data_IF_666076580878
#
_entry.id   IF_666076580878
#
_cell.length_a   1.000
_cell.length_b   1.000
_cell.length_c   1.000
_cell.angle_alpha   90.00
_cell.angle_beta   90.00
_cell.angle_gamma   90.00
#
_symmetry.space_group_name_H-M   'P 1'
#
loop_
_entity.id
_entity.type
_entity.pdbx_description
1 polymer ?
#
# COMPACT_ATOMS: atom_id res chain seq x y z
N UNK A 1 11.40 59.15 45.41
CA UNK A 1 12.62 58.48 44.48
C UNK A 1 12.82 56.95 44.76
N UNK A 2 13.07 56.00 44.05
CA UNK A 2 12.35 55.22 42.52
C UNK A 2 12.43 53.69 42.51
N UNK A 3 11.01 54.05 41.51
CA UNK A 3 10.82 53.02 40.36
C UNK A 3 10.69 51.82 39.96
N UNK A 4 9.64 51.35 39.46
CA UNK A 4 9.75 49.97 38.74
C UNK A 4 9.08 48.54 39.22
N UNK A 5 8.03 48.08 38.44
CA UNK A 5 7.19 47.73 37.41
C UNK A 5 6.36 46.95 37.21
N UNK A 6 5.67 46.87 36.63
CA UNK A 6 5.26 45.68 35.26
C UNK A 6 4.82 44.59 35.98
N UNK A 7 3.69 43.78 35.42
CA UNK A 7 2.72 43.24 34.65
C UNK A 7 1.73 42.63 35.31
N UNK A 8 0.64 43.60 34.88
CA UNK A 8 -0.83 43.15 35.05
C UNK A 8 -1.49 42.96 33.47
N UNK A 9 -1.10 41.54 33.13
CA UNK A 9 -1.65 41.80 31.50
C UNK A 9 -1.95 40.28 30.84
N UNK A 10 -2.76 40.00 30.49
CA UNK A 10 -3.10 39.06 29.50
C UNK A 10 -3.21 37.82 30.32
N UNK A 11 -4.19 37.71 30.91
CA UNK A 11 -5.18 36.01 31.37
C UNK A 11 -6.40 35.84 30.85
N UNK A 12 -7.08 36.89 30.76
CA UNK A 12 -8.48 36.46 30.15
C UNK A 12 -8.64 36.39 28.76
N UNK A 13 -7.84 35.96 27.67
CA UNK A 13 -7.84 36.28 27.02
C UNK A 13 -7.96 34.39 25.77
N UNK A 14 -6.60 34.24 26.88
CA UNK A 14 -5.52 33.03 26.77
C UNK A 14 -6.67 31.59 26.61
N UNK A 15 -7.44 31.70 28.09
CA UNK A 15 -8.44 30.26 28.13
C UNK A 15 -9.92 30.26 26.65
N UNK A 16 -10.39 31.37 26.34
CA UNK A 16 -11.19 31.59 24.77
C UNK A 16 -10.68 31.12 24.09
N UNK A 17 -9.65 31.66 23.56
CA UNK A 17 -8.99 31.00 22.35
C UNK A 17 -8.38 29.71 22.56
N UNK A 18 -7.91 29.01 23.58
CA UNK A 18 -7.68 27.62 23.81
C UNK A 18 -8.71 26.73 23.40
N UNK A 19 -10.06 27.20 24.15
CA UNK A 19 -11.23 26.72 24.22
C UNK A 19 -11.83 26.79 22.93
N UNK A 20 -11.86 27.77 21.50
CA UNK A 20 -12.15 28.07 20.84
C UNK A 20 -11.22 26.95 19.20
N UNK A 21 -10.01 27.07 20.02
CA UNK A 21 -9.06 25.85 19.54
C UNK A 21 -9.87 24.64 19.48
N UNK A 22 -9.86 24.15 20.75
CA UNK A 22 -10.21 22.94 21.55
C UNK A 22 -11.40 22.24 20.27
N UNK A 23 -12.52 23.11 20.96
CA UNK A 23 -14.04 23.53 19.84
C UNK A 23 -13.55 23.06 18.70
N UNK A 24 -12.78 23.76 17.86
CA UNK A 24 -13.04 23.94 16.08
C UNK A 24 -12.04 22.36 15.63
N UNK A 25 -11.13 21.82 16.41
CA UNK A 25 -10.60 20.51 16.48
C UNK A 25 -11.47 19.37 16.56
N UNK A 26 -12.07 19.83 17.76
CA UNK A 26 -13.28 18.40 18.02
C UNK A 26 -14.96 18.68 16.74
N UNK A 27 -14.90 19.85 16.74
CA UNK A 27 -15.58 19.97 14.50
C UNK A 27 -15.22 19.47 14.01
N UNK A 28 -13.85 19.76 13.41
CA UNK A 28 -13.32 19.12 12.79
C UNK A 28 -13.24 17.53 12.88
N UNK A 29 -12.90 17.08 13.55
CA UNK A 29 -12.89 15.84 13.85
C UNK A 29 -13.85 14.99 13.90
N UNK A 30 -15.53 15.87 14.24
CA UNK A 30 -16.87 15.04 14.01
C UNK A 30 -17.18 15.15 12.31
N UNK A 31 -16.73 16.38 12.09
CA UNK A 31 -17.10 16.41 10.64
C UNK A 31 -16.51 15.61 9.42
N UNK A 32 -15.14 15.53 10.18
CA UNK A 32 -14.50 13.89 9.38
C UNK A 32 -14.84 12.72 9.77
N UNK A 33 -15.42 12.53 11.14
CA UNK A 33 -16.09 11.39 11.13
C UNK A 33 -17.45 11.25 10.24
N UNK A 34 -18.21 11.61 10.23
CA UNK A 34 -19.95 12.05 9.54
C UNK A 34 -19.65 11.36 8.43
N UNK A 35 -18.82 12.46 7.96
CA UNK A 35 -18.37 11.99 6.20
C UNK A 35 -17.84 10.80 6.07
N UNK A 36 -16.93 10.49 6.76
CA UNK A 36 -16.35 8.75 6.85
C UNK A 36 -17.35 8.21 6.96
N UNK A 37 -17.74 8.22 8.00
CA UNK A 37 -18.59 7.27 8.04
C UNK A 37 -20.55 6.79 7.20
N UNK A 38 -20.68 8.24 6.64
CA UNK A 38 -21.28 8.20 4.94
C UNK A 38 -20.32 7.62 3.91
N UNK A 39 -19.30 8.37 3.67
CA UNK A 39 -18.37 7.24 3.03
C UNK A 39 -18.49 5.75 2.96
N UNK A 40 -18.18 5.70 4.17
CA UNK A 40 -18.15 3.82 4.47
C UNK A 40 -19.91 3.41 4.26
N UNK A 41 -20.82 3.72 4.71
CA UNK A 41 -22.49 3.51 4.80
C UNK A 41 -22.65 3.44 3.03
N UNK A 42 -22.32 4.85 2.28
CA UNK A 42 -22.75 4.82 1.16
C UNK A 42 -21.63 3.64 0.53
N UNK A 43 -20.35 3.08 0.25
CA UNK A 43 -19.59 2.69 0.03
C UNK A 43 -19.53 0.77 -0.04
N UNK A 44 -20.27 0.83 1.52
CA UNK A 44 -21.02 -0.82 1.98
C UNK A 44 -22.46 -0.84 1.89
N UNK A 45 -23.02 -0.04 1.42
CA UNK A 45 -24.33 -0.04 1.86
C UNK A 45 -24.82 -0.56 0.02
N UNK A 46 -24.62 -0.30 -0.95
CA UNK A 46 -24.89 -0.83 -2.42
C UNK A 46 -24.18 -2.03 -3.11
N UNK A 47 -23.22 -2.76 -2.32
CA UNK A 47 -22.50 -4.00 -3.53
C UNK A 47 -23.20 -5.25 -3.06
N UNK A 48 -22.91 -6.10 -3.85
CA UNK A 48 -22.57 -7.67 -4.17
C UNK A 48 -22.21 -7.98 -3.26
N UNK A 49 -22.78 -8.48 -1.81
CA UNK A 49 -22.22 -8.76 -0.17
C UNK A 49 -21.03 -10.27 -1.06
N UNK A 50 -21.22 -10.87 -2.14
CA UNK A 50 -20.22 -11.80 -2.29
C UNK A 50 -18.96 -11.27 -3.21
N UNK A 51 -19.06 -9.99 -3.94
CA UNK A 51 -17.77 -9.22 -4.61
C UNK A 51 -17.56 -8.71 -4.34
N UNK A 52 -17.48 -8.01 -3.04
CA UNK A 52 -17.63 -6.53 -2.08
C UNK A 52 -15.95 -6.72 -1.77
N UNK A 53 -15.60 -7.83 -1.25
CA UNK A 53 -14.36 -7.65 -0.88
C UNK A 53 -13.32 -8.45 -2.17
N UNK A 54 -12.03 -8.24 -2.43
CA UNK A 54 -10.89 -8.76 -3.28
C UNK A 54 -10.42 -10.12 -2.91
N UNK A 55 -10.09 -11.15 -3.31
CA UNK A 55 -9.65 -12.33 -2.35
C UNK A 55 -8.63 -12.05 -1.43
N UNK A 56 -7.24 -11.01 -2.18
CA UNK A 56 -6.59 -10.46 -1.10
C UNK A 56 -6.96 -9.94 -0.09
N UNK A 57 -7.84 -9.06 0.12
CA UNK A 57 -8.25 -8.12 1.20
C UNK A 57 -9.13 -9.56 1.99
N UNK A 58 -9.90 -10.28 1.36
CA UNK A 58 -10.24 -11.69 2.56
C UNK A 58 -9.35 -12.58 2.90
N UNK A 59 -8.38 -12.96 2.24
CA UNK A 59 -6.99 -13.38 3.16
C UNK A 59 -6.81 -12.54 4.19
N UNK A 60 -6.55 -11.73 3.51
CA UNK A 60 -5.82 -10.67 4.58
C UNK A 60 -6.97 -10.31 6.15
N UNK A 61 -8.11 -10.53 5.83
CA UNK A 61 -8.74 -10.89 7.26
C UNK A 61 -9.04 -11.64 7.88
N UNK A 62 -9.06 -12.86 7.15
CA UNK A 62 -8.99 -14.15 7.91
C UNK A 62 -7.41 -14.28 8.56
N UNK A 63 -6.46 -13.94 7.94
CA UNK A 63 -5.13 -13.94 8.62
C UNK A 63 -4.84 -12.89 9.85
N UNK A 64 -5.48 -11.88 9.56
CA UNK A 64 -5.67 -10.78 10.92
C UNK A 64 -6.79 -11.55 12.12
N UNK A 65 -7.60 -12.46 11.99
CA UNK A 65 -8.19 -13.02 12.85
C UNK A 65 -7.29 -14.11 13.27
N UNK A 66 -6.88 -14.69 12.62
CA UNK A 66 -5.55 -15.92 12.84
C UNK A 66 -4.81 -15.34 13.78
N UNK A 67 -4.42 -14.53 13.72
CA UNK A 67 -3.27 -13.80 14.01
C UNK A 67 -3.49 -13.47 15.81
N UNK A 68 -4.88 -12.74 16.23
CA UNK A 68 -5.53 -12.27 17.03
C UNK A 68 -6.05 -13.28 18.55
N UNK A 69 -6.68 -14.27 17.11
CA UNK A 69 -7.15 -14.99 17.75
C UNK A 69 -6.50 -16.12 18.83
N UNK A 70 -7.45 -16.30 20.19
CA UNK A 70 -6.48 -16.44 21.43
C UNK A 70 -6.80 -18.14 21.60
N UNK A 71 -5.68 -18.72 22.16
CA UNK A 71 -5.82 -20.50 22.20
C UNK A 71 -5.88 -21.05 23.95
N UNK A 72 -6.79 -21.69 24.29
CA UNK A 72 -6.62 -22.36 25.83
C UNK A 72 -7.34 -21.50 26.50
N UNK A 73 -7.68 -21.87 27.80
CA UNK A 73 -8.30 -21.20 28.92
C UNK A 73 -8.15 -19.84 29.51
N UNK A 74 -6.67 -19.31 29.77
CA UNK A 74 -6.61 -18.38 30.81
C UNK A 74 -5.35 -16.94 30.10
N UNK A 75 -4.50 -17.81 29.40
CA UNK A 75 -2.85 -17.32 29.35
C UNK A 75 -2.97 -16.08 28.11
N UNK A 76 -2.63 -14.92 28.45
CA UNK A 76 -2.78 -13.80 27.42
C UNK A 76 -1.64 -13.99 26.48
N UNK A 77 -0.78 -14.84 26.66
CA UNK A 77 0.53 -15.25 25.85
C UNK A 77 0.38 -16.24 25.00
N UNK A 78 -1.02 -17.15 25.08
CA UNK A 78 -1.63 -18.19 23.99
C UNK A 78 -2.43 -17.74 23.00
N UNK A 79 -1.65 -16.60 21.56
CA UNK A 79 -2.36 -15.66 21.34
C UNK A 79 -1.65 -16.33 19.58
N UNK A 80 -2.51 -16.46 18.62
CA UNK A 80 -2.17 -16.35 17.00
C UNK A 80 -1.49 -17.81 16.56
N UNK A 81 -1.60 -17.57 15.16
CA UNK A 81 -1.68 -18.97 14.54
C UNK A 81 0.58 -18.67 14.34
N UNK A 82 0.77 -17.70 14.52
CA UNK A 82 2.23 -17.50 14.06
C UNK A 82 3.10 -18.44 16.01
N UNK A 83 2.13 -18.43 16.90
CA UNK A 83 2.86 -19.17 18.00
C UNK A 83 2.49 -20.50 17.94
N UNK A 84 1.56 -21.23 17.47
CA UNK A 84 1.04 -22.09 17.30
C UNK A 84 1.89 -23.00 15.85
N UNK A 85 2.45 -22.21 14.66
CA UNK A 85 3.36 -22.80 14.35
C UNK A 85 4.56 -23.01 15.00
N UNK A 86 5.31 -22.10 15.62
CA UNK A 86 6.59 -21.99 16.05
C UNK A 86 6.04 -23.65 17.42
N UNK A 87 5.58 -23.38 18.25
CA UNK A 87 5.08 -25.08 18.71
C UNK A 87 5.25 -26.77 17.94
N UNK A 88 5.17 -26.31 16.77
CA UNK A 88 5.25 -27.29 15.89
C UNK A 88 4.02 -28.07 15.85
N UNK A 89 2.25 -27.25 16.58
CA UNK A 89 1.10 -27.70 16.51
C UNK A 89 0.68 -27.50 15.12
N UNK A 90 0.97 -26.61 14.01
CA UNK A 90 0.63 -26.34 12.98
C UNK A 90 2.26 -26.74 11.85
N UNK A 91 2.17 -27.09 10.79
CA UNK A 91 3.44 -27.20 9.89
C UNK A 91 3.42 -26.14 9.32
N UNK A 92 2.23 -25.09 8.47
CA UNK A 92 2.52 -24.03 8.02
C UNK A 92 1.08 -23.42 7.72
N UNK A 93 1.41 -22.07 7.25
CA UNK A 93 -0.20 -21.45 7.33
C UNK A 93 -0.57 -20.56 5.70
N UNK A 94 -0.84 -20.92 4.63
CA UNK A 94 -0.95 -19.96 3.56
C UNK A 94 -2.41 -19.72 3.18
N UNK A 95 -2.13 -18.80 2.08
CA UNK A 95 -3.65 -18.61 1.03
C UNK A 95 -3.90 -19.48 0.23
N UNK A 96 -4.67 -19.85 -0.08
CA UNK A 96 -4.79 -20.65 -1.43
C UNK A 96 -5.35 -19.70 -3.04
N UNK A 97 -4.85 -20.17 -3.11
CA UNK A 97 -4.96 -19.39 -4.76
C UNK A 97 -5.84 -19.98 -5.35
N UNK A 98 -6.86 -18.62 -6.11
CA UNK A 98 -8.01 -18.78 -7.10
C UNK A 98 -7.70 -19.71 -8.24
N UNK A 99 -8.29 -20.49 -8.95
CA UNK A 99 -8.33 -21.07 -9.71
C UNK A 99 -7.55 -22.75 -9.73
N UNK A 100 -7.80 -23.23 -11.10
CA UNK A 100 -7.41 -24.01 -11.19
C UNK A 100 -5.84 -24.15 -12.27
N UNK A 101 -4.73 -24.04 -12.65
CA UNK A 101 -3.56 -23.81 -13.16
C UNK A 101 -3.77 -24.20 -15.13
N UNK A 102 -4.71 -25.54 -15.18
CA UNK A 102 -5.15 -26.47 -16.19
C UNK A 102 -6.44 -25.74 -17.00
N UNK A 103 -7.30 -25.16 -16.56
CA UNK A 103 -8.92 -24.96 -16.86
C UNK A 103 -8.84 -23.53 -17.79
N UNK A 104 -8.61 -23.48 -19.09
CA UNK A 104 -9.12 -22.60 -19.91
C UNK A 104 -10.20 -22.25 -21.05
N UNK A 105 -10.90 -22.16 -19.78
CA UNK A 105 -12.36 -21.86 -20.69
C UNK A 105 -12.50 -19.92 -20.73
N UNK A 106 -12.36 -19.89 -21.42
CA UNK A 106 -12.15 -18.26 -22.29
C UNK A 106 -13.47 -16.85 -21.72
N UNK A 107 -14.30 -17.66 -21.02
CA UNK A 107 -15.88 -17.16 -20.64
C UNK A 107 -15.33 -16.82 -19.13
N UNK A 108 -14.41 -17.73 -18.23
CA UNK A 108 -14.43 -16.97 -16.57
C UNK A 108 -12.41 -17.40 -16.34
N UNK A 109 -11.97 -16.33 -16.45
CA UNK A 109 -10.84 -16.13 -16.61
C UNK A 109 -9.91 -16.02 -15.11
N UNK A 110 -9.63 -16.72 -14.33
CA UNK A 110 -9.23 -16.05 -13.02
C UNK A 110 -8.18 -14.74 -12.43
N UNK A 111 -7.95 -13.55 -12.20
CA UNK A 111 -6.81 -12.62 -11.94
C UNK A 111 -5.59 -13.47 -12.31
N UNK A 112 -5.42 -14.41 -11.44
CA UNK A 112 -4.15 -15.33 -11.63
C UNK A 112 -3.79 -16.22 -13.11
N UNK A 113 -4.93 -16.35 -13.79
CA UNK A 113 -4.53 -17.20 -14.93
C UNK A 113 -4.29 -15.48 -16.14
N UNK A 114 -5.18 -14.11 -16.02
CA UNK A 114 -4.88 -13.08 -16.60
C UNK A 114 -3.52 -12.51 -16.36
N UNK A 115 -2.71 -12.64 -15.09
CA UNK A 115 -1.58 -11.94 -14.97
C UNK A 115 -0.27 -12.79 -15.58
N UNK A 116 -0.74 -14.14 -15.13
CA UNK A 116 0.34 -15.13 -15.99
C UNK A 116 0.44 -15.12 -18.03
N UNK A 117 -1.27 -14.60 -17.96
CA UNK A 117 -0.95 -14.55 -19.27
C UNK A 117 -0.20 -13.49 -20.37
N UNK A 118 -0.59 -12.57 -19.67
CA UNK A 118 -0.55 -10.63 -19.68
C UNK A 118 0.57 -9.58 -19.64
N UNK A 119 1.02 -10.60 -18.46
CA UNK A 119 1.69 -9.80 -17.71
C UNK A 119 3.12 -10.86 -17.23
N UNK A 120 3.05 -11.42 -16.87
CA UNK A 120 4.20 -12.33 -16.33
C UNK A 120 4.95 -13.28 -17.31
N UNK A 121 5.14 -13.12 -18.84
CA UNK A 121 5.75 -13.44 -19.54
C UNK A 121 6.75 -12.42 -20.05
N UNK A 122 8.12 -13.25 -20.28
CA UNK A 122 9.19 -12.48 -20.63
C UNK A 122 8.86 -11.48 -22.26
N UNK A 123 7.67 -12.34 -22.92
CA UNK A 123 7.54 -12.15 -24.18
C UNK A 123 6.16 -11.07 -24.03
N UNK A 124 6.52 -10.15 -22.80
CA UNK A 124 5.56 -9.59 -22.91
C UNK A 124 6.09 -8.18 -22.19
N UNK A 125 7.16 -8.13 -22.01
CA UNK A 125 7.71 -6.91 -21.25
C UNK A 125 7.82 -5.52 -21.86
N UNK A 126 7.15 -5.32 -23.09
CA UNK A 126 6.88 -3.86 -23.72
C UNK A 126 5.25 -3.57 -23.22
N UNK A 127 4.36 -4.80 -22.54
CA UNK A 127 3.01 -3.88 -22.02
C UNK A 127 3.43 -2.82 -21.09
N UNK A 128 2.11 -2.14 -20.96
CA UNK A 128 2.04 -1.50 -19.72
C UNK A 128 1.48 -2.55 -18.68
N UNK A 129 2.24 -1.97 -17.63
CA UNK A 129 1.87 -3.00 -16.08
C UNK A 129 -0.11 -3.12 -15.74
N UNK A 130 -0.36 -4.20 -15.72
CA UNK A 130 -1.58 -3.98 -15.40
C UNK A 130 -1.99 -3.65 -13.86
N UNK A 131 -1.77 -2.72 -12.76
CA UNK A 131 -1.62 -2.21 -11.64
C UNK A 131 -2.78 -3.12 -10.59
N UNK A 132 -4.31 -2.77 -11.88
CA UNK A 132 -5.36 -3.02 -10.68
C UNK A 132 -5.64 -4.05 -10.26
N UNK A 133 -5.33 -5.46 -11.72
CA UNK A 133 -4.92 -6.89 -11.84
C UNK A 133 -4.19 -7.20 -10.37
N UNK A 134 -2.93 -7.04 -10.18
CA UNK A 134 -1.42 -7.15 -9.51
C UNK A 134 -1.96 -6.18 -7.99
N UNK A 135 -3.06 -5.67 -8.12
CA UNK A 135 -3.49 -4.72 -6.34
C UNK A 135 -4.37 -5.84 -6.04
N UNK A 136 -5.80 -6.17 -6.62
CA UNK A 136 -6.64 -7.27 -6.58
C UNK A 136 -6.08 -8.27 -5.85
N UNK A 137 -5.29 -9.05 -6.71
CA UNK A 137 -4.87 -10.82 -6.67
C UNK A 137 -4.05 -10.35 -5.76
N UNK A 138 -2.70 -9.90 -5.39
CA UNK A 138 -1.70 -9.74 -4.23
C UNK A 138 -2.26 -8.70 -3.49
N UNK A 139 -2.86 -7.60 -3.51
CA UNK A 139 -2.48 -6.84 -2.51
C UNK A 139 -2.05 -5.59 -2.56
N UNK A 140 -2.09 -3.95 -1.93
CA UNK A 140 -1.13 -3.16 -2.12
C UNK A 140 -0.31 -3.27 -2.22
N UNK A 141 0.40 -3.54 -0.99
CA UNK A 141 2.29 -4.05 -1.09
C UNK A 141 3.12 -4.58 -2.02
N UNK A 142 2.80 -5.20 -2.67
CA UNK A 142 3.08 -5.95 -3.74
C UNK A 142 2.56 -4.90 -5.01
N UNK A 143 1.49 -4.53 -5.15
CA UNK A 143 0.91 -3.63 -6.08
C UNK A 143 1.85 -2.32 -5.71
N UNK A 144 2.40 -1.92 -4.99
CA UNK A 144 3.07 -0.55 -4.64
C UNK A 144 4.85 -0.96 -5.04
N UNK A 145 5.06 -2.35 -5.00
CA UNK A 145 6.70 -2.28 -5.20
C UNK A 145 7.24 -2.60 -6.98
N UNK A 146 5.96 -3.50 -7.67
CA UNK A 146 5.64 -3.16 -8.56
C UNK A 146 5.35 -2.31 -9.52
N UNK A 147 4.46 -0.60 -9.09
CA UNK A 147 4.61 0.16 -9.81
C UNK A 147 6.22 1.43 -9.18
N UNK A 148 6.60 0.90 -8.38
CA UNK A 148 7.96 1.70 -7.99
C UNK A 148 9.08 1.18 -8.68
N UNK A 149 8.74 0.17 -9.20
CA UNK A 149 9.67 -0.65 -9.80
C UNK A 149 9.77 -0.41 -11.43
N UNK A 150 8.43 -0.34 -11.78
CA UNK A 150 8.31 0.36 -12.91
C UNK A 150 8.49 2.12 -13.77
N UNK A 151 8.37 2.28 -12.22
CA UNK A 151 8.51 4.48 -12.35
C UNK A 151 9.97 3.92 -12.56
N UNK A 152 10.80 3.60 -11.77
CA UNK A 152 12.26 3.58 -11.48
C UNK A 152 12.74 2.80 -13.11
N UNK A 153 12.48 2.25 -13.70
CA UNK A 153 12.94 1.54 -14.61
C UNK A 153 12.69 2.65 -16.14
N UNK A 154 11.37 3.24 -15.87
CA UNK A 154 11.22 4.48 -17.01
C UNK A 154 12.49 5.68 -16.54
N UNK A 155 12.46 5.79 -15.19
CA UNK A 155 13.18 7.10 -14.85
C UNK A 155 14.53 6.61 -15.04
N UNK A 156 15.16 5.64 -15.74
CA UNK A 156 16.46 5.08 -16.27
C UNK A 156 16.59 5.70 -17.68
N UNK A 157 15.35 5.47 -18.65
CA UNK A 157 15.55 5.62 -19.82
C UNK A 157 16.30 7.18 -20.34
N UNK A 158 16.24 8.16 -19.77
CA UNK A 158 16.61 9.48 -20.34
C UNK A 158 18.51 9.66 -19.59
N UNK A 159 18.82 8.23 -18.50
CA UNK A 159 20.03 8.78 -18.17
C UNK A 159 20.75 7.70 -18.91
N UNK A 160 19.96 6.33 -19.57
CA UNK A 160 20.86 5.79 -20.56
C UNK A 160 20.93 6.04 -21.67
N UNK A 161 19.85 7.18 -22.17
CA UNK A 161 20.03 7.95 -23.40
C UNK A 161 21.40 9.21 -23.32
N UNK A 162 21.46 9.53 -22.12
CA UNK A 162 22.61 10.73 -22.12
C UNK A 162 24.28 10.03 -22.12
N UNK A 163 24.16 8.67 -21.42
CA UNK A 163 25.15 8.01 -20.85
C UNK A 163 25.64 7.06 -22.88
N UNK A 164 24.65 6.42 -23.35
CA UNK A 164 24.94 6.22 -24.98
C UNK A 164 25.95 7.79 -25.66
N UNK A 165 24.98 9.07 -25.36
CA UNK A 165 25.50 9.92 -26.30
C UNK A 165 26.91 10.36 -25.63
N UNK A 166 27.16 10.24 -24.45
CA UNK A 166 28.91 10.90 -23.79
C UNK A 166 29.62 9.44 -24.82
N UNK A 167 28.97 8.45 -25.07
CA UNK A 167 30.03 7.12 -25.21
C UNK A 167 30.54 7.57 -26.69
N UNK A 168 29.61 7.81 -27.41
CA UNK A 168 29.55 7.85 -28.91
C UNK A 168 30.27 9.28 -29.07
N UNK A 169 30.02 10.45 -28.47
CA UNK A 169 30.79 11.71 -28.65
C UNK A 169 32.53 11.27 -28.43
N UNK A 170 32.29 10.74 -27.34
CA UNK A 170 33.89 10.26 -27.05
C UNK A 170 34.72 9.29 -28.28
N UNK A 171 34.09 8.27 -28.63
CA UNK A 171 34.39 7.23 -29.85
C UNK A 171 34.69 8.14 -31.32
N UNK A 172 33.41 9.64 -30.96
CA UNK A 172 33.75 9.70 -32.44
C UNK A 172 35.15 11.03 -32.52
N UNK A 173 35.53 11.42 -31.12
CA UNK A 173 36.53 12.50 -30.80
C UNK A 173 38.15 11.81 -30.41
N UNK A 174 37.98 10.32 -30.27
CA UNK A 174 39.26 9.35 -29.96
C UNK A 174 40.11 9.81 -30.83
N UNK A 175 40.11 9.43 -31.98
CA UNK A 175 41.18 9.81 -33.11
C UNK A 175 41.35 11.14 -33.59
N UNK A 176 40.75 12.12 -32.91
CA UNK A 176 41.72 13.52 -33.21
C UNK A 176 42.18 14.19 -32.37
N UNK A 177 41.51 13.46 -30.80
CA UNK A 177 42.70 13.73 -29.70
C UNK A 177 44.18 13.32 -29.93
N UNK A 178 45.31 14.21 -29.82
CA UNK A 178 46.91 14.68 -29.62
C UNK A 178 46.44 14.59 -28.40
N UNK A 179 47.18 14.07 -26.96
CA UNK A 179 47.77 13.93 -25.45
C UNK A 179 48.85 14.85 -25.78
N UNK A 180 48.80 16.00 -25.18
CA UNK A 180 50.05 17.23 -24.76
C UNK A 180 50.45 16.65 -23.60
#
# INVERSE_FOLDING_TARGET
MPLAGKRFGQSIGKNKFLAEGEKLDFVQRWRTSSLFYDKISSRFGRQNRATFFTTAQRSRMVWDILVRTGYGSVNRYKRGIDHLIRQGVYLDAFPLHEGSSKSYSKQSMTDRQYLYRYWARMSKWWRPQPYEVIRRYFGEKIALYFAWLGFYTFALIPVVILGICCVVYGYIFLNTYIPR
#
